data_IF_523674566587
#
_entry.id   IF_523674566587
#
_cell.length_a   1.000
_cell.length_b   1.000
_cell.length_c   1.000
_cell.angle_alpha   90.00
_cell.angle_beta   90.00
_cell.angle_gamma   90.00
#
_symmetry.space_group_name_H-M   'P 1'
#
loop_
_entity.id
_entity.type
_entity.pdbx_description
1 polymer ?
#
# COMPACT_ATOMS: atom_id res chain seq x y z
N UNK A 1 -37.94 -27.42 7.21
CA UNK A 1 -37.28 -25.76 7.54
C UNK A 1 -36.29 -24.94 8.06
N UNK A 2 -34.85 -25.89 8.02
CA UNK A 2 -33.99 -25.60 8.64
C UNK A 2 -32.61 -25.46 7.51
N UNK A 3 -32.59 -26.05 6.36
CA UNK A 3 -31.58 -25.81 5.01
C UNK A 3 -31.70 -24.31 4.39
N UNK A 4 -32.33 -23.34 4.59
CA UNK A 4 -32.13 -21.78 4.24
C UNK A 4 -31.13 -21.12 4.95
N UNK A 5 -31.24 -21.53 6.35
CA UNK A 5 -30.75 -20.78 7.14
C UNK A 5 -29.16 -20.46 6.85
N UNK A 6 -28.46 -21.51 6.37
CA UNK A 6 -27.37 -21.55 6.62
C UNK A 6 -26.70 -20.85 5.40
N UNK A 7 -27.57 -20.05 4.26
CA UNK A 7 -27.06 -19.76 3.11
C UNK A 7 -27.11 -18.07 3.54
N UNK A 8 -27.26 -17.63 4.62
CA UNK A 8 -27.21 -16.56 5.24
C UNK A 8 -26.17 -15.83 6.31
N UNK A 9 -25.34 -17.07 6.75
CA UNK A 9 -24.55 -17.14 7.09
C UNK A 9 -23.03 -16.60 6.74
N UNK A 10 -22.71 -17.01 5.32
CA UNK A 10 -22.02 -16.45 4.03
C UNK A 10 -21.71 -15.38 3.61
N UNK A 11 -22.34 -14.18 4.02
CA UNK A 11 -23.08 -13.17 3.46
C UNK A 11 -21.87 -12.37 4.78
N UNK A 12 -20.36 -12.96 4.88
CA UNK A 12 -19.54 -11.78 5.27
C UNK A 12 -19.26 -10.70 4.48
N UNK A 13 -19.71 -8.98 4.46
CA UNK A 13 -19.64 -7.88 4.13
C UNK A 13 -17.96 -7.94 3.22
N UNK A 14 -17.47 -8.16 2.37
CA UNK A 14 -16.49 -7.70 1.83
C UNK A 14 -16.60 -5.96 2.05
N UNK A 15 -16.79 -5.47 2.90
CA UNK A 15 -16.87 -3.67 3.21
C UNK A 15 -15.38 -3.06 2.98
N UNK A 16 -14.55 -3.41 2.31
CA UNK A 16 -13.52 -2.53 1.76
C UNK A 16 -13.95 -0.79 1.37
N UNK A 17 -13.89 -0.09 2.30
CA UNK A 17 -13.60 1.34 1.84
C UNK A 17 -12.99 1.52 0.75
N UNK A 18 -12.87 2.59 -0.15
CA UNK A 18 -12.36 2.15 -1.30
C UNK A 18 -11.37 3.26 -0.88
N UNK A 19 -9.81 3.20 -1.59
CA UNK A 19 -9.35 3.98 -0.64
C UNK A 19 -9.07 5.80 -0.88
N UNK A 20 -10.35 5.87 -2.10
CA UNK A 20 -10.06 7.25 -1.99
C UNK A 20 -10.87 8.09 -1.06
N UNK A 21 -11.78 7.41 -0.64
CA UNK A 21 -12.37 7.42 0.57
C UNK A 21 -11.26 8.28 1.83
N UNK A 22 -10.37 7.09 2.06
CA UNK A 22 -9.43 7.47 3.07
C UNK A 22 -8.63 9.05 2.64
N UNK A 23 -8.04 8.92 1.50
CA UNK A 23 -7.02 10.24 0.66
C UNK A 23 -8.64 11.78 1.25
N UNK A 24 -9.50 11.49 0.73
CA UNK A 24 -10.70 12.42 0.68
C UNK A 24 -10.91 13.24 2.15
N UNK A 25 -11.10 12.15 2.58
CA UNK A 25 -11.75 12.28 4.21
C UNK A 25 -10.23 13.26 4.59
N UNK A 26 -8.87 12.79 4.42
CA UNK A 26 -7.98 13.47 5.00
C UNK A 26 -7.59 15.10 4.20
N UNK A 27 -7.96 15.00 3.27
CA UNK A 27 -7.81 16.38 2.33
C UNK A 27 -6.33 15.70 1.61
N UNK A 28 -6.02 14.87 1.62
CA UNK A 28 -4.40 14.19 0.74
C UNK A 28 -5.05 14.02 -0.76
N UNK A 29 -4.16 14.40 -1.35
CA UNK A 29 -3.87 13.68 -3.14
C UNK A 29 -3.55 12.13 -3.08
N UNK A 30 -4.38 11.86 -4.23
CA UNK A 30 -4.13 10.31 -4.26
C UNK A 30 -2.67 9.94 -4.79
N UNK A 31 -2.19 8.89 -4.36
CA UNK A 31 -0.78 8.57 -4.27
C UNK A 31 -0.55 8.37 -6.05
N UNK A 32 0.68 8.66 -6.37
CA UNK A 32 1.42 8.62 -8.13
C UNK A 32 2.43 7.75 -7.56
N UNK A 33 2.91 7.05 -8.69
CA UNK A 33 4.02 6.75 -9.01
C UNK A 33 5.41 7.98 -8.64
N UNK A 34 4.86 8.98 -9.10
CA UNK A 34 5.99 9.98 -9.43
C UNK A 34 5.74 10.66 -7.78
N UNK A 35 4.91 10.99 -7.43
CA UNK A 35 4.74 11.58 -5.75
C UNK A 35 3.68 10.81 -4.69
N UNK A 36 3.98 10.75 -3.81
CA UNK A 36 2.89 9.89 -2.72
C UNK A 36 3.03 10.91 -1.49
N UNK A 37 1.64 10.27 -0.77
CA UNK A 37 1.51 11.38 0.60
C UNK A 37 2.27 10.24 1.56
N UNK A 38 3.16 11.00 2.91
CA UNK A 38 3.76 9.98 4.06
C UNK A 38 3.45 10.72 5.14
N UNK A 39 2.27 9.96 5.54
CA UNK A 39 1.84 10.50 7.22
C UNK A 39 3.23 9.95 8.20
N UNK A 40 2.71 10.61 8.71
CA UNK A 40 3.61 11.37 9.83
C UNK A 40 3.10 11.62 11.57
N UNK A 41 3.41 11.87 12.63
CA UNK A 41 3.09 11.94 13.70
C UNK A 41 1.68 11.14 13.89
N UNK A 42 1.59 10.86 15.51
CA UNK A 42 -0.10 10.12 15.79
C UNK A 42 -0.98 10.84 15.18
N UNK A 43 -1.71 9.84 14.42
CA UNK A 43 -3.20 10.49 13.78
C UNK A 43 -2.71 11.32 12.48
N UNK A 44 -1.73 11.14 12.05
CA UNK A 44 -0.92 12.29 10.71
C UNK A 44 -1.21 13.40 10.26
N UNK A 45 -0.82 13.84 11.94
CA UNK A 45 -1.07 15.66 11.83
C UNK A 45 0.29 16.20 11.09
N UNK A 46 1.21 15.23 10.01
CA UNK A 46 2.16 15.70 9.29
C UNK A 46 2.05 14.84 8.15
N UNK A 47 2.23 15.67 7.09
CA UNK A 47 1.57 15.00 5.83
C UNK A 47 3.27 15.20 5.11
N UNK A 48 3.85 14.93 4.24
CA UNK A 48 5.10 14.63 3.65
C UNK A 48 4.95 14.64 2.48
N UNK A 49 5.27 14.70 1.25
CA UNK A 49 4.76 14.81 0.07
C UNK A 49 6.21 13.96 -0.54
N UNK A 50 6.39 12.95 -0.56
CA UNK A 50 7.71 12.26 -0.95
C UNK A 50 7.37 11.40 -2.29
N UNK A 51 8.37 11.71 -3.10
CA UNK A 51 8.86 10.63 -4.21
C UNK A 51 10.30 9.93 -4.10
N UNK A 52 10.30 8.78 -5.13
CA UNK A 52 11.63 8.04 -5.43
C UNK A 52 12.03 8.81 -6.30
N UNK A 53 13.53 8.79 -6.50
CA UNK A 53 14.72 9.17 -7.66
C UNK A 53 14.55 7.84 -8.56
N UNK A 54 14.79 8.59 -9.55
CA UNK A 54 15.12 7.48 -10.82
C UNK A 54 16.01 5.99 -10.26
N UNK A 55 17.21 6.08 -9.21
CA UNK A 55 18.02 5.40 -8.89
C UNK A 55 17.12 4.41 -8.11
N UNK A 56 16.24 4.97 -7.20
CA UNK A 56 15.66 4.10 -6.02
C UNK A 56 14.96 3.29 -6.72
N UNK A 57 13.67 4.07 -7.57
CA UNK A 57 13.41 2.92 -8.52
C UNK A 57 13.74 2.09 -9.51
N UNK A 58 15.04 2.36 -10.03
CA UNK A 58 15.58 1.22 -10.34
C UNK A 58 16.26 0.09 -9.86
N UNK A 59 16.38 0.78 -8.37
CA UNK A 59 16.90 -0.54 -7.15
C UNK A 59 15.53 -1.59 -6.94
N UNK A 60 14.69 -0.52 -6.51
CA UNK A 60 12.89 -1.67 -6.60
C UNK A 60 13.06 -2.52 -7.97
N UNK A 61 13.18 -2.34 -9.18
CA UNK A 61 12.31 -2.27 -10.29
C UNK A 61 13.18 -3.57 -10.39
N UNK A 62 14.69 -4.15 -10.16
CA UNK A 62 15.83 -4.82 -10.10
C UNK A 62 15.01 -6.41 -9.43
N UNK A 63 14.31 -5.85 -8.48
CA UNK A 63 13.54 -7.25 -7.52
C UNK A 63 12.89 -7.97 -8.51
N UNK A 64 12.11 -7.58 -9.43
CA UNK A 64 11.23 -8.06 -10.30
C UNK A 64 11.68 -8.15 -11.78
N UNK A 65 11.22 -8.88 -12.69
CA UNK A 65 10.46 -10.10 -12.42
C UNK A 65 10.83 -11.36 -11.57
N UNK A 66 9.96 -12.09 -11.10
CA UNK A 66 10.17 -13.19 -9.91
C UNK A 66 9.91 -15.05 -10.95
N UNK A 67 10.31 -15.47 -10.90
CA UNK A 67 10.06 -17.34 -11.65
C UNK A 67 9.12 -18.02 -11.03
N UNK A 68 8.98 -17.27 -9.76
CA UNK A 68 7.76 -18.21 -9.22
C UNK A 68 6.97 -17.52 -8.03
N UNK A 69 5.91 -17.73 -7.24
CA UNK A 69 5.43 -17.60 -6.13
C UNK A 69 6.04 -16.98 -4.82
N UNK A 70 7.16 -17.78 -4.66
CA UNK A 70 7.86 -18.18 -3.66
C UNK A 70 8.87 -16.97 -4.12
N UNK A 71 9.49 -16.72 -4.83
CA UNK A 71 10.52 -15.67 -5.48
C UNK A 71 9.87 -14.25 -5.50
N UNK A 72 8.58 -14.23 -5.64
CA UNK A 72 7.48 -12.79 -5.83
C UNK A 72 7.46 -12.46 -4.46
N UNK A 73 7.19 -13.44 -3.39
CA UNK A 73 6.83 -12.36 -1.94
C UNK A 73 7.55 -12.31 -1.70
N UNK A 74 9.88 -12.81 -2.01
CA UNK A 74 10.47 -12.55 -1.32
C UNK A 74 11.09 -11.32 -2.19
N UNK A 75 10.87 -11.10 -3.79
CA UNK A 75 10.96 -9.91 -3.80
C UNK A 75 10.12 -8.83 -3.87
N UNK A 76 8.76 -8.82 -2.76
CA UNK A 76 7.86 -7.93 -2.41
C UNK A 76 8.54 -7.87 -1.30
N UNK A 77 8.20 -8.47 -0.20
CA UNK A 77 9.27 -8.31 1.19
C UNK A 77 10.39 -7.40 1.09
N UNK A 78 11.47 -7.83 -0.36
CA UNK A 78 12.35 -6.52 0.06
C UNK A 78 12.40 -5.45 -1.16
N UNK A 79 11.24 -5.47 -1.84
CA UNK A 79 10.98 -3.90 -2.12
C UNK A 79 9.78 -2.98 -1.18
N UNK A 80 9.25 -3.61 -0.25
CA UNK A 80 8.88 -2.81 0.63
C UNK A 80 9.66 -2.49 1.82
N UNK A 81 10.55 -3.54 2.36
CA UNK A 81 12.08 -2.81 3.04
C UNK A 81 12.54 -1.29 2.22
N UNK A 82 13.22 -1.49 1.33
CA UNK A 82 13.65 -0.44 0.09
C UNK A 82 12.55 0.74 0.10
N UNK A 83 11.33 0.71 0.38
CA UNK A 83 10.60 1.82 0.07
C UNK A 83 10.49 2.00 1.82
N UNK A 84 10.40 1.04 3.12
CA UNK A 84 10.39 1.90 3.71
C UNK A 84 11.59 2.64 3.88
N UNK A 85 12.81 2.07 3.66
CA UNK A 85 14.30 3.22 4.02
C UNK A 85 14.16 4.31 3.30
N UNK A 86 14.12 4.39 2.08
CA UNK A 86 13.82 5.66 1.31
C UNK A 86 13.15 6.81 1.22
N UNK A 87 11.63 6.01 2.07
CA UNK A 87 11.10 7.28 2.07
C UNK A 87 11.56 7.70 4.01
N UNK A 88 11.83 6.72 4.83
CA UNK A 88 11.89 6.96 5.79
C UNK A 88 13.37 7.92 5.85
N UNK A 89 14.04 8.13 5.26
CA UNK A 89 15.53 8.93 5.25
C UNK A 89 14.76 10.42 4.31
N UNK A 90 13.61 10.45 3.63
CA UNK A 90 12.93 11.87 3.14
C UNK A 90 12.14 12.78 4.45
N UNK A 91 12.01 11.76 5.60
CA UNK A 91 10.31 12.15 6.27
C UNK A 91 11.03 12.40 7.58
#
# INVERSE_FOLDING_TARGET
MWRWLAILLLAGCSTTAAPDRYYNKRDIPAPSIGSFPSCRAYGCTKIDMVSLSKKEWRQIKKLFPAKSPEKERKAISKSIALFEKYVGAKT
#
